data_IF_959673432473
#
_entry.id   IF_959673432473
#
_cell.length_a   1.000
_cell.length_b   1.000
_cell.length_c   1.000
_cell.angle_alpha   90.00
_cell.angle_beta   90.00
_cell.angle_gamma   90.00
#
_symmetry.space_group_name_H-M   'P 1'
#
loop_
_entity.id
_entity.type
_entity.pdbx_description
1 polymer ?
#
# COMPACT_ATOMS: atom_id res chain seq x y z
N UNK A 1 -36.73 -39.68 7.11
CA UNK A 1 -38.40 -39.43 6.83
C UNK A 1 -38.80 -38.55 6.57
N UNK A 2 -38.70 -37.83 5.28
CA UNK A 2 -39.40 -36.90 4.19
C UNK A 2 -38.45 -35.84 4.06
N UNK A 3 -38.24 -35.79 3.00
CA UNK A 3 -38.00 -34.59 1.84
C UNK A 3 -38.92 -33.19 1.72
N UNK A 4 -38.11 -31.55 2.10
CA UNK A 4 -38.89 -31.17 1.21
C UNK A 4 -37.45 -30.27 0.36
N UNK A 5 -37.79 -30.19 -0.96
CA UNK A 5 -37.22 -29.85 -2.05
C UNK A 5 -37.90 -28.60 -2.42
N UNK A 6 -37.17 -26.97 -2.05
CA UNK A 6 -37.73 -25.89 -2.57
C UNK A 6 -36.66 -25.52 -3.51
N UNK A 7 -37.01 -25.26 -4.89
CA UNK A 7 -36.28 -25.59 -5.67
C UNK A 7 -36.12 -23.40 -5.75
N UNK A 8 -35.02 -23.04 -6.44
CA UNK A 8 -34.83 -21.42 -6.10
C UNK A 8 -33.94 -21.66 -7.98
N UNK A 9 -35.09 -21.18 -8.29
CA UNK A 9 -34.43 -20.73 -9.94
C UNK A 9 -33.20 -19.33 -9.74
N UNK A 10 -31.63 -19.96 -9.81
CA UNK A 10 -30.95 -19.02 -10.55
C UNK A 10 -30.90 -18.67 -11.79
N UNK A 11 -30.98 -17.58 -12.49
CA UNK A 11 -30.92 -17.18 -13.54
C UNK A 11 -29.15 -16.80 -13.55
N UNK A 12 -28.73 -17.76 -14.43
CA UNK A 12 -27.61 -17.98 -14.12
C UNK A 12 -26.98 -17.18 -15.98
N UNK A 13 -26.16 -16.54 -15.85
CA UNK A 13 -25.56 -15.29 -17.36
C UNK A 13 -24.05 -16.46 -17.25
N UNK A 14 -24.03 -17.50 -17.58
CA UNK A 14 -23.09 -18.22 -18.08
C UNK A 14 -22.36 -17.43 -19.25
N UNK A 15 -21.23 -16.38 -19.34
CA UNK A 15 -20.63 -16.31 -19.74
C UNK A 15 -19.46 -16.91 -20.01
N UNK A 16 -19.39 -17.56 -21.23
CA UNK A 16 -18.82 -18.55 -21.84
C UNK A 16 -17.29 -17.98 -22.58
N UNK A 17 -16.12 -17.31 -21.12
CA UNK A 17 -15.16 -17.17 -21.87
C UNK A 17 -14.08 -18.03 -22.43
N UNK A 18 -13.92 -18.15 -23.44
CA UNK A 18 -12.78 -19.76 -24.46
C UNK A 18 -11.39 -19.03 -23.75
N UNK A 19 -11.15 -19.54 -23.26
CA UNK A 19 -9.62 -19.65 -23.07
C UNK A 19 -8.93 -20.12 -24.39
N UNK A 20 -7.91 -19.49 -24.37
CA UNK A 20 -6.96 -19.49 -25.53
C UNK A 20 -6.95 -18.21 -26.62
N UNK A 21 -7.17 -17.26 -26.67
CA UNK A 21 -6.64 -16.27 -27.45
C UNK A 21 -5.85 -14.93 -27.36
N UNK A 22 -5.01 -15.00 -27.58
CA UNK A 22 -3.74 -13.93 -27.57
C UNK A 22 -4.41 -12.81 -28.13
N UNK A 23 -3.95 -11.88 -27.49
CA UNK A 23 -4.53 -10.31 -27.44
C UNK A 23 -4.63 -9.67 -29.24
N UNK A 24 -4.45 -10.57 -30.40
CA UNK A 24 -3.98 -9.83 -31.40
C UNK A 24 -5.82 -10.67 -32.33
N UNK A 25 -6.56 -11.28 -31.38
CA UNK A 25 -7.38 -12.45 -32.31
C UNK A 25 -8.83 -11.38 -32.45
N UNK A 26 -8.97 -11.24 -31.17
CA UNK A 26 -10.66 -10.47 -30.74
C UNK A 26 -10.81 -9.14 -31.56
N UNK A 27 -9.84 -8.41 -32.06
CA UNK A 27 -10.04 -7.21 -33.09
C UNK A 27 -11.20 -8.08 -34.03
N UNK A 28 -12.29 -8.47 -34.68
CA UNK A 28 -13.06 -8.31 -36.02
C UNK A 28 -13.07 -7.45 -37.27
N UNK A 29 -12.41 -7.75 -38.36
CA UNK A 29 -12.45 -6.66 -39.32
C UNK A 29 -13.38 -6.40 -39.95
N UNK A 30 -14.78 -7.18 -39.45
CA UNK A 30 -16.30 -6.35 -40.03
C UNK A 30 -16.51 -4.93 -40.24
N UNK A 31 -16.42 -4.91 -41.12
CA UNK A 31 -16.88 -2.91 -41.49
C UNK A 31 -18.08 -2.22 -41.02
N UNK A 32 -19.01 -3.04 -41.06
CA UNK A 32 -20.60 -2.22 -41.00
C UNK A 32 -21.17 -2.73 -39.49
N UNK A 33 -20.83 -3.08 -38.05
CA UNK A 33 -21.34 -3.23 -37.05
C UNK A 33 -20.79 -1.95 -35.90
N UNK A 34 -21.97 -1.44 -35.28
CA UNK A 34 -21.55 -0.54 -34.50
C UNK A 34 -20.07 -0.90 -33.50
N UNK A 35 -19.07 -0.36 -33.73
CA UNK A 35 -18.23 -0.69 -32.43
C UNK A 35 -18.35 -1.20 -31.08
N UNK A 36 -18.42 -1.95 -30.80
CA UNK A 36 -18.61 -2.03 -29.14
C UNK A 36 -17.61 -1.65 -28.25
N UNK A 37 -18.30 -1.38 -26.49
CA UNK A 37 -17.18 -0.82 -26.25
C UNK A 37 -16.34 -2.15 -25.97
N UNK A 38 -16.34 -3.13 -26.10
CA UNK A 38 -15.04 -4.19 -26.23
C UNK A 38 -14.04 -4.04 -27.20
N UNK A 39 -14.04 -3.66 -28.01
CA UNK A 39 -13.66 -2.82 -29.18
C UNK A 39 -12.63 -1.47 -29.34
N UNK A 40 -13.55 -0.77 -28.75
CA UNK A 40 -12.91 0.42 -28.54
C UNK A 40 -11.79 0.30 -26.93
N UNK A 41 -12.06 -0.69 -26.33
CA UNK A 41 -10.81 -0.52 -25.06
C UNK A 41 -10.21 -1.87 -25.57
N UNK A 42 -10.23 -2.80 -26.31
CA UNK A 42 -9.17 -3.39 -27.04
C UNK A 42 -8.14 -2.17 -28.43
N UNK A 43 -8.57 -1.01 -29.07
CA UNK A 43 -8.32 -0.57 -29.73
C UNK A 43 -7.04 0.58 -28.97
N UNK A 44 -8.01 1.03 -27.87
CA UNK A 44 -7.43 1.93 -27.13
C UNK A 44 -5.97 1.35 -25.97
N UNK A 45 -6.23 -0.05 -25.65
CA UNK A 45 -5.28 -1.11 -25.36
C UNK A 45 -4.15 -1.05 -26.15
N UNK A 46 -4.28 -1.21 -27.79
CA UNK A 46 -3.62 -1.17 -28.55
C UNK A 46 -2.41 0.03 -28.84
N UNK A 47 -3.00 0.86 -28.85
CA UNK A 47 -2.50 2.51 -28.53
C UNK A 47 -1.15 2.61 -27.50
N UNK A 48 -1.94 2.02 -26.25
CA UNK A 48 -1.17 1.99 -25.24
C UNK A 48 0.11 1.07 -25.10
N UNK A 49 0.08 -0.19 -25.58
CA UNK A 49 0.92 -1.34 -25.46
C UNK A 49 1.92 -0.85 -26.92
N UNK A 50 1.78 0.27 -27.43
CA UNK A 50 3.10 0.88 -28.61
C UNK A 50 2.93 1.95 -28.21
N UNK A 51 3.13 2.81 -27.20
CA UNK A 51 3.28 3.90 -26.53
C UNK A 51 2.83 5.32 -26.94
N UNK A 52 1.90 4.82 -27.89
CA UNK A 52 1.15 6.09 -27.97
C UNK A 52 0.11 6.56 -27.20
N UNK A 53 0.21 7.35 -26.26
CA UNK A 53 -0.16 7.65 -24.77
C UNK A 53 -1.52 8.52 -25.18
N UNK A 54 -1.10 9.66 -25.98
CA UNK A 54 -2.12 10.37 -26.04
C UNK A 54 -3.50 9.89 -26.89
N UNK A 55 -3.37 8.84 -28.17
CA UNK A 55 -3.99 8.00 -28.58
C UNK A 55 -5.03 7.29 -28.22
N UNK A 56 -3.81 6.42 -26.69
CA UNK A 56 -4.93 5.83 -25.78
C UNK A 56 -5.83 6.63 -25.09
N UNK A 57 -5.45 7.48 -24.49
CA UNK A 57 -6.83 8.78 -23.18
C UNK A 57 -7.56 8.62 -24.45
N UNK A 58 -7.31 9.35 -25.52
CA UNK A 58 -8.78 9.96 -26.06
C UNK A 58 -9.45 8.79 -26.31
N UNK A 59 -9.19 7.50 -26.50
CA UNK A 59 -10.14 5.95 -26.75
C UNK A 59 -10.44 5.77 -25.33
N UNK A 60 -10.08 5.95 -24.15
CA UNK A 60 -10.24 5.73 -22.93
C UNK A 60 -11.42 6.72 -22.36
N UNK A 61 -10.74 8.01 -23.05
CA UNK A 61 -11.91 9.23 -22.59
C UNK A 61 -13.45 8.82 -23.21
N UNK A 62 -13.30 8.53 -24.54
CA UNK A 62 -14.52 8.15 -25.31
C UNK A 62 -15.16 7.12 -24.55
N UNK A 63 -14.89 6.20 -24.09
CA UNK A 63 -15.48 4.68 -23.33
C UNK A 63 -16.16 5.37 -22.04
N UNK A 64 -15.29 6.46 -21.34
CA UNK A 64 -15.74 6.82 -20.14
C UNK A 64 -16.65 7.95 -20.18
N UNK A 65 -17.05 8.65 -21.14
CA UNK A 65 -18.25 9.49 -21.49
C UNK A 65 -19.29 8.42 -22.04
N UNK A 66 -19.15 7.68 -22.26
CA UNK A 66 -19.88 6.59 -23.08
C UNK A 66 -21.29 5.53 -22.56
N UNK A 67 -22.21 5.13 -22.51
CA UNK A 67 -23.05 4.35 -21.80
C UNK A 67 -22.36 2.89 -21.51
N UNK A 68 -21.14 2.84 -21.46
CA UNK A 68 -20.51 1.49 -21.65
C UNK A 68 -20.92 1.28 -19.87
N UNK A 69 -20.64 -0.12 -19.80
CA UNK A 69 -21.20 -0.79 -18.44
C UNK A 69 -20.13 -0.44 -17.18
N UNK A 70 -20.46 -0.08 -16.26
CA UNK A 70 -19.40 0.32 -15.38
C UNK A 70 -18.11 -0.19 -14.81
N UNK A 71 -18.47 -1.81 -14.80
CA UNK A 71 -17.06 -3.00 -14.94
C UNK A 71 -16.03 -2.21 -16.02
N UNK A 72 -16.65 -2.46 -17.25
CA UNK A 72 -15.59 -1.41 -18.40
C UNK A 72 -14.88 -0.27 -17.86
N UNK A 73 -15.68 0.93 -17.74
CA UNK A 73 -15.35 2.17 -17.14
C UNK A 73 -14.13 1.80 -15.99
N UNK A 74 -14.49 0.65 -14.88
CA UNK A 74 -13.65 0.85 -14.26
C UNK A 74 -12.27 0.50 -14.63
N UNK A 75 -12.12 -0.68 -15.27
CA UNK A 75 -10.91 -1.12 -16.07
C UNK A 75 -10.37 -0.29 -17.07
N UNK A 76 -11.09 0.83 -17.59
CA UNK A 76 -10.92 1.62 -18.50
C UNK A 76 -9.96 2.88 -17.35
N UNK A 77 -10.60 3.17 -16.41
CA UNK A 77 -9.71 3.99 -15.57
C UNK A 77 -8.38 3.40 -15.23
N UNK A 78 -8.12 2.44 -14.82
CA UNK A 78 -6.81 1.76 -14.52
C UNK A 78 -5.80 1.87 -15.53
N UNK A 79 -6.38 1.65 -16.97
CA UNK A 79 -5.47 1.72 -18.44
C UNK A 79 -5.26 3.22 -18.42
N UNK A 80 -6.04 4.17 -18.24
CA UNK A 80 -5.52 5.92 -18.21
C UNK A 80 -5.07 6.32 -17.52
N UNK A 81 -5.24 5.88 -16.13
CA UNK A 81 -4.03 6.43 -15.92
C UNK A 81 -2.77 5.81 -15.83
N UNK A 82 -2.56 5.09 -15.62
CA UNK A 82 -1.16 4.29 -16.58
C UNK A 82 -0.58 4.64 -18.08
N UNK A 83 -1.33 5.09 -18.77
CA UNK A 83 -1.40 6.07 -19.60
C UNK A 83 -0.68 7.49 -19.37
N UNK A 84 -1.59 8.47 -18.57
CA UNK A 84 -0.99 9.62 -18.33
C UNK A 84 0.08 9.92 -17.16
N UNK A 85 0.72 8.79 -16.82
CA UNK A 85 1.88 8.77 -16.54
C UNK A 85 3.16 8.33 -17.51
N UNK A 86 2.82 7.68 -18.95
CA UNK A 86 3.26 7.49 -19.49
C UNK A 86 4.12 6.17 -18.98
N UNK A 87 3.30 5.19 -19.09
CA UNK A 87 3.54 3.77 -18.69
C UNK A 87 3.12 2.84 -19.36
N UNK A 88 3.66 2.41 -20.31
CA UNK A 88 2.95 0.60 -21.29
C UNK A 88 2.30 0.25 -20.11
N UNK A 89 1.53 -0.73 -20.37
CA UNK A 89 1.02 -2.37 -20.31
C UNK A 89 2.25 -2.61 -20.07
N UNK A 90 2.32 -2.88 -18.62
CA UNK A 90 3.61 -4.45 -18.71
C UNK A 90 2.92 -6.02 -19.06
N UNK A 91 4.34 -6.19 -19.95
CA UNK A 91 3.48 -7.34 -20.75
C UNK A 91 3.33 -8.59 -19.40
N UNK A 92 3.88 -8.36 -18.13
CA UNK A 92 3.47 -9.37 -17.28
C UNK A 92 1.77 -8.84 -16.56
N UNK A 93 1.47 -7.46 -16.97
CA UNK A 93 -0.06 -7.37 -15.90
C UNK A 93 -0.73 -8.05 -17.05
N UNK A 94 -1.00 -9.17 -17.12
CA UNK A 94 -2.53 -9.94 -17.39
C UNK A 94 -3.59 -9.77 -16.53
N UNK A 95 -4.60 -9.38 -17.21
CA UNK A 95 -5.94 -9.44 -16.93
C UNK A 95 -6.32 -11.40 -16.52
N UNK A 96 -6.10 -11.39 -14.80
CA UNK A 96 -6.41 -12.82 -14.94
C UNK A 96 -8.09 -12.82 -14.75
N UNK A 97 -8.79 -13.80 -15.34
CA UNK A 97 -10.44 -14.07 -15.02
C UNK A 97 -10.73 -14.61 -13.52
N UNK A 98 -9.96 -14.96 -12.94
CA UNK A 98 -10.10 -15.39 -11.46
C UNK A 98 -10.13 -13.78 -10.82
N UNK A 99 -9.97 -12.83 -11.39
CA UNK A 99 -9.95 -11.49 -10.68
C UNK A 99 -11.12 -11.26 -9.78
N UNK A 100 -12.24 -11.47 -10.47
CA UNK A 100 -13.78 -11.67 -9.99
C UNK A 100 -14.07 -12.60 -8.95
N UNK A 101 -13.20 -13.62 -8.65
CA UNK A 101 -13.52 -14.81 -7.89
C UNK A 101 -12.75 -14.27 -6.50
N UNK A 102 -11.41 -13.81 -7.02
CA UNK A 102 -10.56 -12.87 -5.72
C UNK A 102 -11.29 -11.77 -5.07
N UNK A 103 -12.08 -10.78 -5.41
CA UNK A 103 -12.91 -9.43 -6.05
C UNK A 103 -14.01 -9.74 -4.56
N UNK A 104 -14.68 -10.94 -5.48
CA UNK A 104 -16.22 -11.15 -4.45
C UNK A 104 -15.44 -12.26 -3.16
N UNK A 105 -14.51 -12.83 -2.98
CA UNK A 105 -14.05 -13.20 -2.01
C UNK A 105 -14.40 -12.36 -0.90
N UNK A 106 -12.99 -11.25 -1.32
CA UNK A 106 -12.68 -10.04 -0.07
C UNK A 106 -13.80 -8.99 -0.04
N UNK A 107 -14.94 -9.11 -1.20
CA UNK A 107 -16.19 -8.26 -0.70
C UNK A 107 -17.29 -9.13 0.24
N UNK A 108 -17.10 -10.29 0.11
CA UNK A 108 -17.77 -11.13 1.19
C UNK A 108 -17.87 -11.28 2.29
N UNK A 109 -15.54 -11.19 2.60
CA UNK A 109 -15.07 -11.31 3.85
C UNK A 109 -15.28 -9.83 4.56
N UNK A 110 -14.93 -9.06 3.90
CA UNK A 110 -15.21 -7.60 4.38
C UNK A 110 -16.48 -6.89 5.28
N UNK A 111 -17.70 -8.03 4.80
CA UNK A 111 -18.74 -7.54 5.20
C UNK A 111 -19.13 -6.02 4.93
N UNK A 112 -19.37 -5.61 3.67
CA UNK A 112 -18.94 -4.22 2.72
C UNK A 112 -20.47 -3.65 3.23
N UNK A 113 -21.50 -4.30 3.76
CA UNK A 113 -22.97 -3.38 3.54
C UNK A 113 -22.96 -2.34 4.79
N UNK A 114 -22.50 -1.19 4.28
CA UNK A 114 -22.79 -0.02 5.12
C UNK A 114 -21.05 0.21 5.68
N UNK A 115 -20.44 -0.52 4.90
CA UNK A 115 -18.66 0.05 5.59
C UNK A 115 -18.88 1.53 4.32
N UNK A 116 -18.33 2.11 4.88
CA UNK A 116 -17.85 3.72 4.79
C UNK A 116 -16.20 4.16 4.79
N UNK A 117 -15.14 4.75 4.35
CA UNK A 117 -14.29 5.25 4.59
C UNK A 117 -14.55 6.46 5.24
N UNK A 118 -14.34 6.66 6.12
CA UNK A 118 -14.03 7.69 6.71
C UNK A 118 -13.04 8.63 6.61
N UNK A 119 -13.12 9.68 5.74
CA UNK A 119 -12.01 10.51 4.95
C UNK A 119 -12.10 11.50 6.02
N UNK A 120 -11.65 11.59 7.10
CA UNK A 120 -11.32 12.36 8.03
C UNK A 120 -9.44 13.07 7.72
N UNK A 121 -9.34 14.28 7.80
CA UNK A 121 -7.91 13.92 7.65
C UNK A 121 -7.07 13.82 9.37
N UNK A 122 -7.07 12.48 9.52
CA UNK A 122 -6.19 11.93 10.47
C UNK A 122 -5.20 12.35 10.57
N UNK A 123 -4.26 12.32 10.11
CA UNK A 123 -2.59 12.76 10.12
C UNK A 123 -2.47 14.05 9.76
N UNK A 124 -1.12 14.56 9.99
CA UNK A 124 -0.47 15.72 10.14
C UNK A 124 0.82 15.80 10.47
N UNK A 125 1.90 16.03 9.74
CA UNK A 125 3.54 16.33 10.66
C UNK A 125 3.12 16.53 11.94
N UNK A 126 3.72 16.45 13.53
CA UNK A 126 3.82 16.71 14.99
C UNK A 126 2.61 15.85 15.95
N UNK A 127 1.45 16.13 14.93
CA UNK A 127 -0.11 15.83 15.27
C UNK A 127 -0.65 13.95 15.14
N UNK A 128 -1.83 14.16 15.15
CA UNK A 128 -1.87 12.62 15.05
C UNK A 128 -1.50 11.85 13.60
N UNK A 129 -1.63 10.75 14.24
CA UNK A 129 -0.99 9.65 13.05
C UNK A 129 -2.29 8.75 12.72
N UNK A 130 -2.69 9.02 11.25
CA UNK A 130 -4.20 8.27 11.18
C UNK A 130 -4.68 8.47 12.91
N UNK A 131 -6.03 7.53 12.94
CA UNK A 131 -6.68 7.20 14.21
C UNK A 131 -6.42 6.10 15.25
N UNK A 132 -5.05 6.32 15.30
CA UNK A 132 -4.31 5.26 16.12
C UNK A 132 -4.52 5.50 17.54
N UNK A 133 -4.76 6.97 18.16
CA UNK A 133 -5.42 6.55 19.23
C UNK A 133 -6.52 5.83 19.72
N UNK A 134 -7.44 5.82 18.28
CA UNK A 134 -8.47 4.95 18.68
C UNK A 134 -8.31 3.44 19.06
N UNK A 135 -6.91 2.86 19.01
CA UNK A 135 -6.98 1.56 18.71
C UNK A 135 -6.88 1.12 20.69
N UNK A 136 -7.37 -0.48 20.77
CA UNK A 136 -7.64 -1.05 21.83
C UNK A 136 -6.19 -2.00 21.91
N UNK A 137 -5.56 -2.27 22.46
CA UNK A 137 -4.36 -3.19 22.55
C UNK A 137 -4.86 -4.07 23.98
N UNK A 138 -5.05 -3.73 25.03
CA UNK A 138 -4.64 -4.57 26.17
C UNK A 138 -6.18 -5.24 25.98
N UNK A 139 -7.10 -5.34 25.32
CA UNK A 139 -8.56 -6.75 25.33
C UNK A 139 -7.94 -7.02 24.36
N UNK A 140 -6.67 -7.53 23.49
CA UNK A 140 -6.66 -8.79 22.41
C UNK A 140 -5.71 -9.43 22.78
N UNK A 141 -5.95 -10.72 23.06
CA UNK A 141 -5.20 -12.10 23.22
C UNK A 141 -3.93 -12.07 22.52
N UNK A 142 -3.43 -10.86 20.70
CA UNK A 142 -2.50 -11.05 20.37
C UNK A 142 -1.50 -10.30 20.81
N UNK A 143 -1.89 -9.52 22.01
CA UNK A 143 -0.83 -8.89 22.47
C UNK A 143 -0.58 -8.81 23.68
N UNK A 144 0.21 -8.46 24.77
CA UNK A 144 0.40 -8.18 26.04
C UNK A 144 1.41 -7.37 26.08
N UNK A 145 1.69 -6.93 27.15
CA UNK A 145 2.90 -5.66 27.65
C UNK A 145 3.76 -6.52 28.62
N UNK A 146 5.06 -5.72 28.24
CA UNK A 146 6.48 -6.42 29.23
C UNK A 146 6.61 -5.57 30.86
N UNK A 147 7.78 -6.01 31.17
CA UNK A 147 7.08 -5.74 32.57
C UNK A 147 7.95 -3.73 32.69
N UNK A 148 8.47 -3.01 31.27
CA UNK A 148 8.36 -1.93 31.09
C UNK A 148 7.31 -1.06 30.64
N UNK A 149 6.38 -2.01 30.59
CA UNK A 149 4.89 -1.66 29.56
C UNK A 149 4.94 -1.53 27.88
N UNK A 150 6.07 -2.44 27.59
CA UNK A 150 6.04 -2.19 25.86
C UNK A 150 5.59 -3.06 25.15
N UNK A 151 5.04 -3.03 24.06
CA UNK A 151 3.82 -3.91 23.57
C UNK A 151 4.33 -5.10 22.75
N UNK A 152 4.57 -6.64 23.17
CA UNK A 152 5.01 -7.23 22.52
C UNK A 152 3.87 -7.84 21.68
N UNK A 153 3.54 -9.21 20.73
CA UNK A 153 2.47 -9.25 19.93
C UNK A 153 2.95 -10.97 19.65
N UNK A 154 2.02 -11.81 19.54
CA UNK A 154 1.49 -13.49 19.45
C UNK A 154 2.47 -13.79 18.07
N UNK A 155 2.81 -14.42 18.11
CA UNK A 155 3.81 -15.19 16.89
C UNK A 155 3.59 -16.78 17.26
N UNK A 156 3.06 -17.79 16.53
CA UNK A 156 3.12 -19.14 16.57
C UNK A 156 3.26 -19.32 18.09
N UNK A 157 2.31 -18.98 19.27
CA UNK A 157 1.94 -19.20 20.55
C UNK A 157 3.34 -18.33 21.35
N UNK A 158 4.07 -17.64 20.90
CA UNK A 158 4.73 -17.38 21.45
C UNK A 158 5.26 -15.64 21.47
N UNK A 159 5.64 -14.36 22.58
CA UNK A 159 5.18 -13.12 22.29
C UNK A 159 6.66 -12.54 22.29
N UNK A 160 6.90 -11.88 20.98
CA UNK A 160 8.20 -11.08 20.41
C UNK A 160 7.64 -9.55 20.74
N UNK A 161 8.48 -9.14 20.97
CA UNK A 161 8.45 -7.60 19.92
C UNK A 161 8.81 -7.57 18.65
N UNK A 162 7.56 -6.90 17.95
CA UNK A 162 7.46 -6.44 16.88
C UNK A 162 7.30 -4.80 16.52
N UNK A 163 8.23 -4.16 15.74
CA UNK A 163 8.79 -3.46 15.68
C UNK A 163 7.57 -2.20 15.18
N UNK A 164 6.70 -2.66 14.38
CA UNK A 164 5.61 -1.87 13.85
C UNK A 164 4.39 -2.11 15.06
N UNK A 165 4.35 -3.02 15.32
CA UNK A 165 3.60 -2.89 16.65
C UNK A 165 3.69 -1.99 17.87
N UNK A 166 5.12 -1.91 18.08
CA UNK A 166 5.29 -0.90 19.19
C UNK A 166 5.64 0.32 18.69
N UNK A 167 5.89 0.55 17.68
CA UNK A 167 5.96 1.94 16.88
C UNK A 167 4.41 2.79 17.13
N UNK A 168 3.21 1.36 16.24
CA UNK A 168 1.53 1.86 16.43
C UNK A 168 0.81 2.16 17.41
N UNK A 169 1.78 1.92 18.72
CA UNK A 169 1.31 1.80 20.22
C UNK A 169 1.95 2.75 20.65
N UNK A 170 3.16 3.11 20.15
CA UNK A 170 3.39 4.66 20.65
C UNK A 170 2.91 5.52 19.91
N UNK A 171 2.81 5.92 18.69
CA UNK A 171 1.66 6.91 17.95
C UNK A 171 0.34 6.84 18.28
N UNK A 172 -0.15 5.55 19.15
CA UNK A 172 -1.68 6.00 19.36
C UNK A 172 -1.22 6.72 21.03
N UNK A 173 -0.37 6.27 21.80
CA UNK A 173 -0.19 6.95 23.11
C UNK A 173 0.49 8.70 22.49
N UNK A 174 1.03 8.97 21.72
CA UNK A 174 1.19 9.80 21.13
C UNK A 174 -0.79 10.78 20.90
N UNK A 175 -0.94 10.38 20.23
CA UNK A 175 -2.36 10.74 19.53
C UNK A 175 -3.10 11.42 20.91
N UNK A 176 -2.97 10.37 21.33
CA UNK A 176 -3.91 10.35 23.39
C UNK A 176 -3.67 11.12 23.99
N UNK A 177 -1.72 11.81 24.25
CA UNK A 177 -1.21 12.56 24.59
C UNK A 177 -1.82 14.08 24.30
N UNK A 178 -1.58 14.51 22.74
CA UNK A 178 -1.78 15.58 21.99
C UNK A 178 -3.28 16.32 22.35
N UNK A 179 -4.71 15.08 22.75
CA UNK A 179 -5.84 15.02 23.04
C UNK A 179 -6.04 14.95 24.27
N UNK A 180 -5.02 15.19 25.47
CA UNK A 180 -5.17 15.59 26.49
C UNK A 180 -5.09 14.56 27.76
N UNK A 181 -4.40 13.07 27.34
CA UNK A 181 -4.69 11.88 28.20
C UNK A 181 -3.01 12.00 28.61
N UNK A 182 -2.93 11.47 29.72
CA UNK A 182 -1.75 11.15 30.59
C UNK A 182 -0.88 9.80 30.20
N UNK A 183 -0.55 10.20 29.01
CA UNK A 183 0.10 9.00 27.94
C UNK A 183 1.43 9.15 27.66
N UNK A 184 2.34 10.51 27.51
CA UNK A 184 3.46 11.21 27.36
C UNK A 184 4.15 10.39 27.98
N UNK A 185 4.52 9.72 29.08
CA UNK A 185 5.71 8.43 29.18
C UNK A 185 5.70 7.32 28.84
N UNK A 186 3.96 7.06 28.26
CA UNK A 186 3.78 5.56 27.81
C UNK A 186 4.70 5.77 26.33
N UNK A 187 4.31 6.84 25.34
CA UNK A 187 4.87 7.51 24.37
C UNK A 187 6.46 7.22 24.32
N UNK A 188 6.93 7.92 25.13
CA UNK A 188 8.40 7.81 25.46
C UNK A 188 9.44 6.80 26.07
N UNK A 189 8.46 6.16 26.62
CA UNK A 189 9.25 4.66 26.46
C UNK A 189 8.94 4.00 25.04
N UNK A 190 8.61 3.58 24.52
CA UNK A 190 7.78 3.08 23.74
C UNK A 190 9.28 3.66 22.09
N UNK A 191 9.47 4.93 22.48
CA UNK A 191 10.55 5.80 21.23
C UNK A 191 11.93 5.22 22.20
N UNK A 192 12.37 5.45 23.52
CA UNK A 192 13.69 4.67 24.16
C UNK A 192 13.50 3.55 23.86
N UNK A 193 12.59 2.73 24.14
CA UNK A 193 13.14 1.24 23.49
C UNK A 193 13.37 1.13 22.44
N UNK A 194 12.81 1.98 21.24
CA UNK A 194 12.67 1.52 19.73
C UNK A 194 14.56 2.13 19.37
N UNK A 195 14.79 3.07 19.97
CA UNK A 195 16.67 3.50 20.19
C UNK A 195 17.47 1.91 20.34
N UNK A 196 17.42 1.62 21.96
CA UNK A 196 17.84 0.26 22.42
C UNK A 196 17.69 -0.88 21.83
N UNK A 197 16.85 -0.93 21.13
CA UNK A 197 16.00 -2.24 20.06
C UNK A 197 17.20 -2.02 19.04
N UNK A 198 17.34 -1.13 18.33
CA UNK A 198 18.04 -0.94 17.04
C UNK A 198 19.21 -1.45 17.32
N UNK A 199 19.57 -1.66 16.42
CA UNK A 199 20.89 -2.46 15.48
C UNK A 199 22.32 -1.21 15.61
N UNK A 200 23.65 -1.48 15.73
CA UNK A 200 24.71 -0.33 15.04
C UNK A 200 24.29 0.09 13.90
N UNK A 201 23.86 -0.36 12.70
CA UNK A 201 23.49 -0.21 11.57
C UNK A 201 22.24 1.00 11.40
N UNK A 202 21.50 1.17 12.85
CA UNK A 202 20.07 1.84 12.50
C UNK A 202 18.86 0.81 12.07
N UNK A 203 19.29 -0.61 12.19
CA UNK A 203 17.81 -1.87 11.52
C UNK A 203 17.39 -1.76 12.80
N UNK A 204 16.02 -2.35 12.70
CA UNK A 204 14.64 -2.39 13.98
C UNK A 204 14.45 -3.62 13.39
N UNK A 205 15.20 -4.93 14.20
CA UNK A 205 15.17 -6.44 13.21
C UNK A 205 13.85 -7.50 14.33
N UNK A 206 13.40 -8.10 13.52
CA UNK A 206 12.43 -8.88 14.18
C UNK A 206 12.77 -10.36 14.43
N UNK A 207 12.56 -10.69 15.55
CA UNK A 207 13.19 -11.77 16.41
C UNK A 207 12.65 -13.09 16.28
N UNK A 208 11.83 -13.16 15.29
CA UNK A 208 11.16 -14.55 15.26
C UNK A 208 11.00 -14.60 13.37
N UNK A 209 10.72 -15.90 13.35
CA UNK A 209 10.52 -16.09 11.64
C UNK A 209 9.33 -16.04 11.06
N UNK A 210 9.31 -15.60 10.32
CA UNK A 210 7.55 -15.10 9.50
C UNK A 210 7.80 -15.36 8.15
N UNK A 211 6.35 -16.18 7.73
CA UNK A 211 6.55 -16.61 6.25
C UNK A 211 5.27 -15.68 5.59
N UNK A 212 6.39 -14.78 4.46
CA UNK A 212 5.26 -13.82 3.87
C UNK A 212 5.76 -14.12 2.35
N UNK A 213 5.28 -15.05 1.82
CA UNK A 213 5.49 -16.45 0.56
C UNK A 213 6.87 -17.01 0.51
N UNK A 214 8.01 -16.07 1.73
CA UNK A 214 9.20 -17.49 1.75
C UNK A 214 9.29 -17.22 3.21
N UNK A 215 10.34 -17.69 3.77
CA UNK A 215 10.42 -17.99 5.29
C UNK A 215 11.84 -17.43 5.73
N UNK A 216 11.17 -15.63 5.98
CA UNK A 216 11.96 -15.02 6.48
C UNK A 216 12.52 -15.40 7.78
N UNK A 217 13.89 -15.21 7.96
CA UNK A 217 14.57 -16.12 9.35
C UNK A 217 14.61 -15.03 10.05
N UNK A 218 14.77 -14.86 11.88
CA UNK A 218 14.82 -13.95 12.92
C UNK A 218 16.13 -12.97 12.55
N UNK A 219 15.66 -11.92 12.47
CA UNK A 219 16.90 -10.79 12.14
C UNK A 219 16.40 -10.03 10.93
N UNK A 220 15.28 -10.54 10.01
CA UNK A 220 15.20 -9.80 9.26
C UNK A 220 14.27 -8.56 9.28
N UNK A 221 14.34 -7.36 8.54
CA UNK A 221 13.82 -6.10 8.88
C UNK A 221 12.77 -5.82 8.06
N UNK A 222 12.24 -4.03 8.04
CA UNK A 222 10.97 -4.10 7.25
C UNK A 222 11.56 -2.64 6.94
N UNK A 223 11.17 -1.89 6.00
CA UNK A 223 11.03 -0.40 5.29
C UNK A 223 9.82 0.14 6.17
N UNK A 224 8.38 -0.64 6.45
CA UNK A 224 7.76 0.00 7.21
C UNK A 224 8.09 -0.04 8.85
N UNK A 225 8.70 -0.77 9.48
CA UNK A 225 9.25 -0.19 10.50
C UNK A 225 10.53 0.72 10.81
N UNK A 226 11.24 0.55 9.95
CA UNK A 226 12.16 1.79 9.81
C UNK A 226 11.59 3.36 9.84
N UNK A 227 10.51 3.18 8.70
CA UNK A 227 9.75 4.79 8.25
C UNK A 227 8.65 4.93 9.52
N UNK A 228 8.05 4.24 10.16
CA UNK A 228 7.29 4.27 10.85
C UNK A 228 7.95 4.82 12.61
N UNK A 229 9.44 4.16 12.48
CA UNK A 229 10.23 4.58 13.58
C UNK A 229 10.65 5.91 13.23
N UNK A 230 10.91 6.72 12.36
CA UNK A 230 11.14 8.31 11.75
C UNK A 230 10.01 8.88 12.32
N UNK A 231 8.36 8.24 12.15
CA UNK A 231 7.65 9.27 12.83
C UNK A 231 7.41 9.46 13.86
N UNK A 232 7.63 8.68 14.88
CA UNK A 232 8.01 8.12 16.38
C UNK A 232 9.03 9.10 16.65
N UNK A 233 10.16 9.26 16.16
CA UNK A 233 11.29 10.01 16.73
C UNK A 233 11.32 11.23 16.56
N UNK A 234 10.40 11.83 15.40
CA UNK A 234 10.01 13.34 15.00
C UNK A 234 9.38 13.58 16.54
N UNK A 235 8.23 12.65 16.76
CA UNK A 235 7.02 13.30 17.76
C UNK A 235 8.01 13.07 18.81
N UNK A 236 8.70 12.43 19.11
CA UNK A 236 9.12 12.33 20.34
C UNK A 236 10.44 13.63 20.62
N UNK A 237 11.42 13.66 19.96
CA UNK A 237 12.18 15.05 19.81
C UNK A 237 11.21 16.16 19.45
N UNK A 238 10.23 16.79 19.14
CA UNK A 238 9.08 17.32 19.13
C UNK A 238 8.93 18.29 20.32
N UNK A 239 8.19 17.06 21.61
CA UNK A 239 8.35 17.21 23.07
C UNK A 239 9.47 17.39 23.42
N UNK A 240 10.34 16.52 23.73
CA UNK A 240 11.21 16.81 24.56
C UNK A 240 12.48 17.27 24.23
N UNK A 241 13.14 17.99 22.93
CA UNK A 241 13.88 18.27 22.29
C UNK A 241 15.48 17.79 22.29
N UNK A 242 15.40 16.42 22.67
CA UNK A 242 16.45 15.25 23.27
C UNK A 242 17.15 14.93 21.90
N UNK A 243 18.24 15.34 21.35
CA UNK A 243 18.96 15.02 20.70
C UNK A 243 19.27 13.59 20.32
N UNK A 244 18.81 12.54 21.48
CA UNK A 244 19.03 11.72 20.67
C UNK A 244 17.88 10.75 19.90
N UNK A 245 16.89 11.07 20.03
CA UNK A 245 16.06 11.17 18.84
C UNK A 245 16.22 11.42 17.42
N UNK A 246 17.21 12.63 17.54
CA UNK A 246 17.65 13.08 15.93
C UNK A 246 18.72 12.27 15.97
N UNK A 247 19.31 11.45 16.48
CA UNK A 247 20.69 10.45 16.42
C UNK A 247 20.04 9.40 16.00
N UNK A 248 19.33 8.67 16.56
CA UNK A 248 18.12 7.46 16.08
C UNK A 248 17.45 7.34 14.93
N UNK A 249 16.72 8.69 14.42
CA UNK A 249 15.99 9.19 13.60
C UNK A 249 17.17 8.72 12.40
N UNK A 250 18.20 9.77 12.49
CA UNK A 250 19.59 9.75 11.32
C UNK A 250 19.70 8.06 11.24
N UNK A 251 20.22 7.61 12.33
CA UNK A 251 20.61 6.35 11.96
C UNK A 251 19.66 5.37 10.86
N UNK A 252 18.30 5.16 11.16
CA UNK A 252 17.28 5.01 11.16
C UNK A 252 17.25 5.04 9.30
N UNK A 253 17.40 6.23 8.98
CA UNK A 253 16.71 6.82 7.94
C UNK A 253 18.01 6.10 6.99
N UNK A 254 19.45 6.30 7.48
CA UNK A 254 20.11 5.74 6.77
C UNK A 254 20.20 4.36 6.40
N UNK A 255 19.75 3.36 7.32
CA UNK A 255 19.13 1.72 7.49
C UNK A 255 18.51 1.75 6.04
N UNK A 256 17.16 2.64 6.36
CA UNK A 256 15.96 2.72 5.01
C UNK A 256 16.48 2.53 3.77
N UNK A 257 17.15 3.47 3.52
CA UNK A 257 17.93 3.93 2.27
C UNK A 257 19.34 3.31 1.57
N UNK A 258 19.71 2.21 2.55
CA UNK A 258 20.64 1.28 2.04
C UNK A 258 19.80 0.64 0.86
N UNK A 259 20.33 -0.21 0.09
CA UNK A 259 20.17 -0.65 -0.50
C UNK A 259 19.99 -2.41 -0.16
N UNK A 260 19.02 -3.32 -0.96
CA UNK A 260 19.15 -4.63 -0.18
C UNK A 260 20.36 -5.50 -0.64
N UNK A 261 21.16 -5.38 -1.68
CA UNK A 261 21.69 -6.01 -1.96
C UNK A 261 23.32 -5.66 -1.29
N UNK A 262 23.05 -4.67 -0.39
CA UNK A 262 23.77 -4.21 0.57
C UNK A 262 23.48 -4.77 2.43
N UNK A 263 22.24 -5.27 2.66
CA UNK A 263 21.80 -5.98 3.44
C UNK A 263 20.61 -4.70 4.05
N UNK A 264 20.00 -3.60 3.64
CA UNK A 264 19.28 -2.55 4.00
C UNK A 264 17.73 -3.08 3.19
N UNK A 265 16.96 -2.19 3.37
CA UNK A 265 15.43 -2.54 2.35
C UNK A 265 15.04 -1.60 1.62
N UNK A 266 16.03 -0.80 0.64
CA UNK A 266 15.68 -0.17 -0.62
C UNK A 266 16.07 -0.97 -1.72
N UNK A 267 14.61 -1.37 -2.27
CA UNK A 267 14.96 -1.68 -3.69
C UNK A 267 14.55 -1.31 -4.97
N UNK A 268 14.92 -1.55 -6.14
CA UNK A 268 13.90 -1.25 -7.42
C UNK A 268 12.57 -1.15 -7.60
N UNK A 269 12.23 -1.31 -8.81
CA UNK A 269 10.65 -1.65 -9.58
C UNK A 269 11.59 -2.83 -10.69
N UNK A 270 12.70 -2.68 -10.66
CA UNK A 270 13.17 -3.68 -11.92
C UNK A 270 12.54 -4.96 -11.90
N UNK A 271 12.62 -5.65 -10.89
CA UNK A 271 11.46 -7.01 -10.88
C UNK A 271 10.21 -7.05 -11.54
N UNK A 272 9.49 -5.72 -11.50
CA UNK A 272 8.16 -5.95 -11.68
C UNK A 272 8.19 -5.44 -13.17
N UNK A 273 9.21 -4.26 -13.54
CA UNK A 273 9.38 -3.81 -15.12
C UNK A 273 10.43 -3.36 -15.05
N UNK A 274 11.48 -4.04 -15.84
CA UNK A 274 13.06 -3.03 -16.35
C UNK A 274 13.02 -2.34 -16.67
N UNK A 275 11.70 -1.47 -17.43
CA UNK A 275 12.00 0.17 -17.69
C UNK A 275 11.64 0.30 -16.26
N UNK A 276 11.68 0.54 -15.10
CA UNK A 276 11.32 0.47 -14.13
C UNK A 276 12.14 0.68 -13.00
N UNK A 277 13.73 0.16 -13.83
CA UNK A 277 14.93 -0.15 -12.94
C UNK A 277 15.67 1.29 -11.89
N UNK A 278 15.24 2.20 -12.33
CA UNK A 278 15.42 3.49 -11.94
C UNK A 278 14.94 4.10 -10.64
N UNK A 279 13.31 3.61 -10.67
CA UNK A 279 12.48 4.02 -9.55
C UNK A 279 12.54 3.00 -8.36
N UNK A 280 12.58 3.52 -7.55
CA UNK A 280 13.01 3.14 -5.93
C UNK A 280 11.70 2.22 -5.21
N UNK A 281 12.01 1.60 -4.03
CA UNK A 281 10.99 1.34 -3.89
C UNK A 281 11.32 0.32 -2.38
N UNK A 282 10.60 0.47 -0.89
CA UNK A 282 11.22 0.34 -0.04
C UNK A 282 10.19 -0.92 0.48
N UNK A 283 11.15 -2.01 0.52
CA UNK A 283 10.51 -3.10 0.84
C UNK A 283 9.89 -3.63 2.06
N UNK A 284 8.48 -3.87 2.40
CA UNK A 284 8.13 -4.54 3.72
C UNK A 284 8.44 -5.37 4.30
N UNK A 285 8.68 -6.54 3.21
CA UNK A 285 9.33 -7.57 3.49
C UNK A 285 10.60 -8.19 2.68
N UNK A 286 11.63 -8.67 2.77
CA UNK A 286 13.05 -8.35 1.99
C UNK A 286 13.14 -9.96 1.34
N UNK A 287 12.02 -9.89 0.88
CA UNK A 287 12.12 -11.74 0.18
C UNK A 287 12.80 -11.81 -1.00
N UNK A 288 13.35 -12.65 -2.12
CA UNK A 288 14.44 -12.83 -2.64
C UNK A 288 13.52 -12.72 -4.15
N UNK A 289 11.86 -12.36 -4.21
CA UNK A 289 11.46 -12.17 -5.28
C UNK A 289 10.40 -10.86 -4.40
N UNK A 290 10.71 -9.54 -5.09
CA UNK A 290 9.92 -8.58 -4.04
C UNK A 290 8.72 -8.90 -4.55
N UNK A 291 7.92 -8.49 -3.32
CA UNK A 291 6.43 -8.40 -2.91
C UNK A 291 5.68 -7.56 -3.50
N UNK A 292 6.52 -6.52 -3.10
CA UNK A 292 5.83 -4.45 -3.41
C UNK A 292 5.05 -4.57 -2.73
N UNK A 293 4.79 -4.70 -1.72
CA UNK A 293 3.83 -4.34 -0.35
C UNK A 293 3.42 -3.20 -0.14
N UNK A 294 2.00 -2.89 -0.52
CA UNK A 294 1.66 -0.71 -0.92
C UNK A 294 1.80 -0.64 0.35
N UNK A 295 0.34 -0.74 1.50
CA UNK A 295 0.53 -0.34 2.83
C UNK A 295 1.74 -0.10 3.25
N UNK A 296 2.66 -1.03 3.58
CA UNK A 296 4.07 -0.93 4.03
C UNK A 296 5.02 0.20 3.40
N UNK A 297 4.95 0.32 2.50
CA UNK A 297 5.86 1.29 0.96
C UNK A 297 4.89 2.47 1.54
N UNK A 298 3.81 3.18 1.26
CA UNK A 298 3.01 4.32 1.74
C UNK A 298 3.36 5.01 3.16
N UNK A 299 3.43 4.00 4.00
CA UNK A 299 3.94 4.61 5.47
C UNK A 299 5.17 4.52 5.98
N UNK A 300 6.25 4.00 4.90
CA UNK A 300 7.78 4.42 4.73
C UNK A 300 7.92 6.29 4.19
N UNK A 301 6.86 5.98 3.39
CA UNK A 301 7.00 7.64 2.15
C UNK A 301 6.48 8.82 3.06
N UNK A 302 5.65 8.55 4.40
CA UNK A 302 5.03 9.04 5.26
C UNK A 302 5.96 9.50 6.46
N UNK A 303 6.95 8.23 6.85
CA UNK A 303 7.98 8.36 8.00
C UNK A 303 9.09 9.46 7.68
N UNK A 304 9.46 9.15 5.90
CA UNK A 304 10.28 9.56 5.44
C UNK A 304 9.96 11.32 5.12
N UNK A 305 8.98 11.91 4.99
CA UNK A 305 7.82 12.81 5.01
C UNK A 305 8.14 13.76 6.05
N UNK A 306 7.98 12.73 7.38
CA UNK A 306 7.71 13.37 8.78
C UNK A 306 9.18 13.65 9.35
N UNK A 307 10.36 12.91 8.82
CA UNK A 307 11.64 13.05 9.25
C UNK A 307 12.34 14.28 8.44
N UNK A 308 11.73 14.90 7.46
CA UNK A 308 11.61 16.10 6.35
C UNK A 308 11.25 17.20 7.11
N UNK A 309 10.55 17.25 8.34
CA UNK A 309 10.14 18.60 9.15
C UNK A 309 11.45 18.41 10.23
N UNK A 310 11.94 17.61 10.89
CA UNK A 310 12.92 18.12 11.69
C UNK A 310 14.06 18.84 11.45
N UNK A 311 13.44 20.19 11.40
CA UNK A 311 14.33 21.36 10.68
C UNK A 311 15.49 21.89 11.79
N UNK A 312 15.97 21.49 12.17
CA UNK A 312 16.98 21.91 13.28
C UNK A 312 18.72 21.89 12.29
N UNK A 313 18.95 23.23 12.76
CA UNK A 313 20.29 23.26 11.98
C UNK A 313 21.21 22.07 11.66
N UNK A 314 22.00 21.43 13.12
CA UNK A 314 22.52 20.23 12.79
C UNK A 314 22.18 18.85 11.95
N UNK A 315 20.61 18.98 11.63
CA UNK A 315 19.82 17.68 10.74
C UNK A 315 19.37 18.45 9.22
N UNK A 316 20.14 19.17 9.19
CA UNK A 316 19.41 20.12 8.01
C UNK A 316 19.72 18.85 6.30
N UNK A 317 20.84 18.37 6.57
CA UNK A 317 21.39 17.42 5.78
C UNK A 317 20.53 15.99 5.37
N UNK A 318 20.44 15.22 6.67
CA UNK A 318 19.02 14.56 6.76
C UNK A 318 17.78 14.65 6.44
N UNK A 319 17.53 15.73 7.05
CA UNK A 319 16.10 16.06 6.61
C UNK A 319 15.93 16.42 5.44
N UNK A 320 17.09 17.16 4.41
CA UNK A 320 16.94 17.27 2.84
C UNK A 320 16.71 15.63 2.72
N UNK A 321 17.46 15.01 2.51
CA UNK A 321 18.14 13.13 1.68
C UNK A 321 16.41 12.57 2.09
N UNK A 322 15.97 12.70 3.30
CA UNK A 322 14.67 12.41 3.35
C UNK A 322 13.57 12.77 2.52
N UNK A 323 14.03 13.88 2.19
CA UNK A 323 12.78 14.95 1.40
C UNK A 323 13.15 14.23 -0.10
N UNK A 324 14.26 14.21 -0.20
CA UNK A 324 14.70 13.76 -1.87
C UNK A 324 14.12 12.01 -2.09
N UNK A 325 14.30 11.59 -1.17
CA UNK A 325 14.17 9.95 -0.93
C UNK A 325 12.60 9.81 -0.79
N UNK A 326 11.45 10.94 0.03
CA UNK A 326 10.11 10.88 -0.38
C UNK A 326 9.82 11.64 -1.30
N UNK A 327 10.15 12.08 -2.49
CA UNK A 327 9.82 12.63 -3.40
C UNK A 327 10.07 11.60 -4.90
N UNK A 328 11.40 10.51 -4.46
CA UNK A 328 11.88 9.60 -5.22
C UNK A 328 10.78 8.42 -5.27
N UNK A 329 10.16 8.29 -4.01
CA UNK A 329 9.14 7.25 -3.79
C UNK A 329 7.68 7.68 -4.16
N UNK A 330 7.51 8.57 -4.22
CA UNK A 330 6.00 9.44 -4.71
C UNK A 330 6.22 9.17 -6.33
N UNK A 331 7.48 9.59 -6.73
CA UNK A 331 7.44 9.54 -8.30
C UNK A 331 7.04 7.76 -8.42
N UNK A 332 7.48 7.22 -7.83
CA UNK A 332 7.87 5.53 -7.98
C UNK A 332 6.36 5.00 -7.70
N UNK A 333 5.55 5.56 -6.50
CA UNK A 333 4.38 5.10 -6.59
C UNK A 333 3.16 5.77 -7.39
N UNK A 334 3.40 6.17 -8.18
CA UNK A 334 2.62 7.30 -9.37
C UNK A 334 2.67 6.16 -10.15
N UNK A 335 3.32 5.71 -11.10
CA UNK A 335 3.95 4.57 -11.55
C UNK A 335 3.84 3.20 -11.32
N UNK A 336 3.26 2.97 -9.93
CA UNK A 336 2.98 1.41 -9.68
C UNK A 336 1.70 1.46 -9.11
N UNK A 337 1.13 2.49 -8.49
CA UNK A 337 -0.27 2.55 -8.25
C UNK A 337 -1.67 1.72 -9.14
N UNK A 338 -1.53 1.83 -10.03
CA UNK A 338 -2.44 1.09 -10.87
C UNK A 338 -2.47 -0.06 -10.92
N UNK A 339 -1.44 -0.63 -10.74
CA UNK A 339 -0.89 -2.38 -10.87
C UNK A 339 -1.84 -3.02 -9.62
N UNK A 340 -1.94 -2.14 -8.42
CA UNK A 340 -3.08 -2.74 -7.17
C UNK A 340 -3.92 -2.85 -7.35
N UNK A 341 -5.29 -2.23 -8.56
CA UNK A 341 -6.35 -2.09 -8.95
C UNK A 341 -6.60 -3.51 -9.56
N UNK A 342 -7.03 -4.38 -8.72
CA UNK A 342 -7.91 -5.33 -9.40
C UNK A 342 -9.34 -5.49 -9.89
N UNK A 343 -9.73 -4.56 -10.22
CA UNK A 343 -11.02 -4.14 -11.10
C UNK A 343 -12.13 -4.31 -10.10
N UNK A 344 -12.44 -3.58 -9.01
CA UNK A 344 -13.21 -3.52 -7.97
C UNK A 344 -13.21 -3.67 -6.54
N UNK A 345 -11.52 -3.68 -6.41
CA UNK A 345 -10.81 -3.58 -5.09
C UNK A 345 -9.22 -3.44 -5.29
N UNK A 346 -8.82 -3.62 -4.38
CA UNK A 346 -7.01 -3.34 -4.45
C UNK A 346 -6.62 -4.62 -3.95
N UNK A 347 -5.02 -5.53 -4.47
CA UNK A 347 -4.47 -5.74 -4.27
C UNK A 347 -3.42 -5.59 -2.92
N UNK A 348 -3.04 -6.80 -2.24
CA UNK A 348 -2.08 -6.51 -0.81
C UNK A 348 -0.70 -5.79 -1.58
N UNK A 349 -0.43 -6.64 -2.34
CA UNK A 349 0.89 -6.67 -2.80
C UNK A 349 1.03 -6.75 -4.42
N UNK A 350 1.82 -6.97 -5.01
CA UNK A 350 2.17 -7.22 -6.74
C UNK A 350 3.21 -8.30 -7.07
N UNK A 351 3.29 -9.00 -6.35
CA UNK A 351 3.83 -10.40 -6.19
C UNK A 351 3.20 -11.88 -7.40
N UNK A 352 1.46 -11.50 -8.03
CA UNK A 352 0.99 -11.78 -8.33
C UNK A 352 1.54 -11.52 -9.83
N UNK A 353 1.83 -10.78 -10.20
CA UNK A 353 2.42 -10.10 -11.01
C UNK A 353 4.17 -10.47 -11.48
N UNK A 354 5.10 -10.35 -10.54
CA UNK A 354 6.31 -11.02 -10.55
C UNK A 354 6.44 -12.09 -10.82
N UNK A 355 5.37 -13.00 -9.75
CA UNK A 355 5.47 -14.87 -10.01
C UNK A 355 4.07 -15.09 -10.94
N UNK A 356 3.68 -14.23 -11.61
CA UNK A 356 2.70 -14.60 -12.14
C UNK A 356 1.29 -15.34 -11.73
N UNK A 357 0.74 -15.06 -10.50
CA UNK A 357 0.21 -15.66 -9.57
C UNK A 357 -1.50 -15.23 -9.44
N UNK A 358 -2.02 -15.63 -8.69
CA UNK A 358 -3.52 -14.91 -8.67
C UNK A 358 -2.84 -13.52 -7.51
N UNK A 359 -3.91 -12.34 -7.46
CA UNK A 359 -3.58 -11.19 -6.66
C UNK A 359 -3.91 -11.69 -4.90
N UNK A 360 -3.06 -11.59 -4.13
CA UNK A 360 -3.11 -11.54 -3.02
C UNK A 360 -4.32 -10.21 -2.57
N UNK A 361 -5.66 -10.54 -2.31
CA UNK A 361 -6.64 -9.67 -1.95
C UNK A 361 -6.07 -8.86 -0.72
N UNK A 362 -6.00 -7.44 -0.83
CA UNK A 362 -6.09 -6.62 0.27
C UNK A 362 -6.81 -7.07 1.59
N UNK A 363 -8.19 -7.14 1.49
CA UNK A 363 -9.02 -7.30 2.52
C UNK A 363 -9.25 -6.14 3.06
N UNK A 364 -8.74 -6.23 4.74
CA UNK A 364 -9.09 -4.79 5.34
C UNK A 364 -7.75 -3.93 5.01
N UNK A 365 -6.35 -4.23 4.50
CA UNK A 365 -6.01 -3.03 3.92
C UNK A 365 -6.33 -2.67 2.80
N UNK A 366 -7.48 -2.69 1.85
CA UNK A 366 -8.24 -1.88 0.94
C UNK A 366 -8.65 -0.59 1.68
N UNK A 367 -8.80 -0.60 3.22
CA UNK A 367 -9.49 0.56 3.60
C UNK A 367 -8.40 1.45 4.10
N UNK A 368 -7.62 0.88 4.62
CA UNK A 368 -6.01 1.17 4.60
C UNK A 368 -5.30 2.23 3.88
N UNK A 369 -5.09 1.58 2.73
CA UNK A 369 -4.97 1.97 0.85
C UNK A 369 -6.08 3.17 0.54
N UNK A 370 -7.15 3.69 0.96
CA UNK A 370 -7.52 4.31 0.91
C UNK A 370 -7.33 5.48 1.83
N UNK A 371 -7.20 5.33 2.88
CA UNK A 371 -6.74 6.19 3.84
C UNK A 371 -5.19 7.09 3.95
N UNK A 372 -4.55 6.28 3.24
CA UNK A 372 -2.97 6.46 3.02
C UNK A 372 -3.24 7.37 1.53
N UNK A 373 -4.05 6.84 0.74
CA UNK A 373 -3.77 7.53 -0.43
C UNK A 373 -4.60 8.99 -0.60
N UNK A 374 -5.56 9.04 1.05
CA UNK A 374 -5.88 10.37 1.13
C UNK A 374 -5.05 11.42 2.06
N UNK A 375 -4.36 10.44 2.94
CA UNK A 375 -2.70 11.09 3.07
C UNK A 375 -1.73 12.02 2.39
N UNK A 376 -1.85 10.99 1.22
CA UNK A 376 -0.36 11.33 0.34
C UNK A 376 -0.94 12.33 -0.38
N UNK A 377 -2.15 12.71 -0.81
CA UNK A 377 -2.95 13.73 -1.52
C UNK A 377 -2.71 15.25 -0.65
N UNK A 378 -2.86 15.07 0.79
CA UNK A 378 -2.84 16.16 1.90
C UNK A 378 -1.72 16.59 1.78
N UNK A 379 -0.51 15.84 1.51
CA UNK A 379 0.37 16.49 1.78
C UNK A 379 0.94 16.91 0.54
N UNK A 380 0.67 16.06 -0.63
CA UNK A 380 1.56 16.46 -2.21
C UNK A 380 0.51 17.31 -2.67
N UNK A 381 -0.61 17.82 -2.56
CA UNK A 381 -2.19 18.23 -3.14
C UNK A 381 -1.51 17.61 -4.65
N UNK A 382 -1.21 16.41 -4.73
CA UNK A 382 -1.21 15.56 -6.21
C UNK A 382 -2.46 15.17 -6.11
N UNK A 383 -3.23 16.07 -7.46
CA UNK A 383 -4.86 15.19 -8.07
C UNK A 383 -4.84 14.21 -8.23
N UNK A 384 -4.07 13.41 -8.67
CA UNK A 384 -3.75 11.95 -9.04
C UNK A 384 -3.98 11.02 -7.68
N UNK A 385 -3.55 11.05 -6.51
CA UNK A 385 -3.38 10.38 -5.59
C UNK A 385 -5.02 10.45 -5.33
N UNK A 386 -5.78 12.11 -5.07
CA UNK A 386 -7.16 11.85 -4.57
C UNK A 386 -8.05 11.41 -5.83
N UNK A 387 -8.20 11.55 -7.34
CA UNK A 387 -8.42 10.62 -8.17
C UNK A 387 -8.78 9.09 -7.53
N UNK A 388 -6.87 8.34 -7.95
CA UNK A 388 -7.16 7.13 -7.50
C UNK A 388 -8.01 6.65 -5.91
N UNK A 389 -7.77 7.07 -5.11
CA UNK A 389 -8.50 7.42 -3.05
C UNK A 389 -10.16 7.15 -4.14
N UNK A 390 -10.69 8.40 -4.46
CA UNK A 390 -11.54 8.57 -4.71
C UNK A 390 -12.78 7.23 -5.82
N UNK A 391 -11.63 6.89 -6.75
CA UNK A 391 -11.95 5.95 -7.20
C UNK A 391 -11.61 4.22 -6.56
N UNK A 392 -11.05 4.18 -5.88
CA UNK A 392 -10.93 2.94 -4.64
C UNK A 392 -12.17 2.55 -3.78
N UNK A 393 -12.88 4.57 -3.25
CA UNK A 393 -13.20 4.57 -2.17
C UNK A 393 -14.73 3.93 -2.91
N UNK A 394 -14.84 4.25 -4.07
CA UNK A 394 -16.13 3.80 -4.81
C UNK A 394 -16.57 2.82 -4.54
N UNK A 395 -15.37 1.44 -5.04
CA UNK A 395 -15.85 0.25 -5.05
C UNK A 395 -16.32 -0.09 -3.65
N UNK A 396 -16.22 0.44 -2.37
CA UNK A 396 -17.02 0.18 -0.93
C UNK A 396 -18.25 0.86 -1.04
N UNK A 397 -18.48 1.99 -1.29
CA UNK A 397 -19.83 3.03 -0.88
C UNK A 397 -20.92 2.28 -2.02
N UNK A 398 -20.71 1.41 -2.81
CA UNK A 398 -21.69 1.33 -3.65
C UNK A 398 -22.38 -0.47 -3.74
N UNK A 399 -22.81 -0.16 -2.41
CA UNK A 399 -23.70 -1.65 -2.09
C UNK A 399 -24.97 -1.13 -1.36
#
# INVERSE_FOLDING_TARGET
>A
MKFIKETLLTFGIIIIFSSNMGYASVCSNNKNEKVTFNEMLCTSKKYHTLGKFDAAIKGYNSILNSEAPRYIKNEVLVYKKLAEVKKPISTRYKYCPDFIQVVSKSKAGYKLKGYSVELSHYYSPYKCYFDCEKSNYENCADFKFDANNILMRKYNGKFYYNPVSVELYALSMYGKYINGNDTKKSFLNCADFLINYMDKRGALKYDFAYNHYEDLQPGWTSSMAQGQALSVFERAFKITRDKKYVEAGNKALKYLITPVSEGGVMDTLEALDTNLKDKIFFQEYVNTTSSYTLNGYIFTLIGLYDWWHVKEAQNQYYSNIAYEYFNKGIDSLKCILPYYDIGGFTSYDLYYITKNSQPNSAGYYHSVHIKQLDTIYYITKDKYFKDMRDLWNSYVTLI
#
